data_IF_771777300280
#
_entry.id   IF_771777300280
#
_cell.length_a   1.000
_cell.length_b   1.000
_cell.length_c   1.000
_cell.angle_alpha   90.00
_cell.angle_beta   90.00
_cell.angle_gamma   90.00
#
_symmetry.space_group_name_H-M   'P 1'
#
loop_
_entity.id
_entity.type
_entity.pdbx_description
1 polymer ?
#
# COMPACT_ATOMS: atom_id res chain seq x y z
N UNK A 1 31.61 -37.07 -10.86
CA UNK A 1 32.41 -36.34 -9.41
C UNK A 1 31.12 -35.66 -9.05
N UNK A 2 30.44 -36.36 -7.77
CA UNK A 2 29.31 -35.57 -6.92
C UNK A 2 29.73 -34.65 -6.51
N UNK A 3 29.71 -32.92 -6.41
CA UNK A 3 29.96 -31.45 -5.54
C UNK A 3 28.56 -31.53 -4.68
N UNK A 4 28.40 -32.48 -3.56
CA UNK A 4 27.99 -31.43 -2.10
C UNK A 4 28.05 -30.34 -2.13
N UNK A 5 27.49 -29.11 -2.50
CA UNK A 5 27.21 -27.81 -2.08
C UNK A 5 25.70 -27.06 -1.32
N UNK A 6 24.87 -27.86 -1.53
CA UNK A 6 23.18 -27.47 -1.71
C UNK A 6 22.53 -27.49 0.13
N UNK A 7 23.95 -28.51 0.93
CA UNK A 7 23.32 -28.23 2.39
C UNK A 7 23.64 -27.32 3.15
N UNK A 8 24.60 -26.67 3.62
CA UNK A 8 25.07 -25.72 3.85
C UNK A 8 24.53 -24.38 3.89
N UNK A 9 24.40 -24.00 2.34
CA UNK A 9 23.40 -22.64 2.10
C UNK A 9 21.62 -22.61 2.84
N UNK A 10 21.15 -23.67 2.71
CA UNK A 10 19.63 -23.91 3.59
C UNK A 10 19.52 -24.18 5.25
N UNK A 11 20.62 -24.23 5.51
CA UNK A 11 20.43 -23.82 6.87
C UNK A 11 20.97 -22.42 7.98
N UNK A 12 21.50 -21.97 6.95
CA UNK A 12 22.09 -20.26 7.72
C UNK A 12 21.02 -19.31 7.22
N UNK A 13 19.65 -19.76 6.52
CA UNK A 13 18.68 -18.48 6.31
C UNK A 13 17.67 -18.55 7.60
N UNK A 14 17.81 -19.68 8.19
CA UNK A 14 16.36 -19.96 9.21
C UNK A 14 16.57 -19.93 10.55
N UNK A 15 17.45 -18.79 11.13
CA UNK A 15 17.81 -18.00 11.83
C UNK A 15 17.46 -16.96 12.64
N UNK A 16 16.76 -16.06 12.40
CA UNK A 16 16.56 -14.73 12.65
C UNK A 16 15.90 -13.78 11.70
N UNK A 17 14.74 -14.48 11.70
CA UNK A 17 13.77 -13.67 11.33
C UNK A 17 12.78 -14.01 13.02
N UNK A 18 13.48 -14.02 13.69
CA UNK A 18 12.94 -13.52 14.85
C UNK A 18 11.62 -12.55 15.00
N UNK A 19 10.23 -12.93 14.62
CA UNK A 19 9.31 -12.27 14.94
C UNK A 19 9.02 -11.01 15.51
N UNK A 20 9.43 -10.28 14.20
CA UNK A 20 8.77 -8.89 14.57
C UNK A 20 7.04 -9.36 14.55
N UNK A 21 6.65 -9.32 15.69
CA UNK A 21 5.24 -9.12 16.04
C UNK A 21 4.96 -7.17 15.46
N UNK A 22 5.09 -6.77 14.50
CA UNK A 22 4.96 -5.93 14.58
C UNK A 22 3.22 -5.18 14.67
N UNK A 23 3.68 -3.95 15.87
CA UNK A 23 2.39 -3.42 15.37
C UNK A 23 2.13 -2.72 14.11
N UNK A 24 1.08 -2.67 13.43
CA UNK A 24 0.63 -2.29 12.31
C UNK A 24 -0.58 -1.15 12.88
N UNK A 25 -0.11 -0.03 12.47
CA UNK A 25 -1.20 0.68 12.93
C UNK A 25 -2.52 1.00 11.66
N UNK A 26 -3.40 0.92 11.89
CA UNK A 26 -4.84 0.97 11.09
C UNK A 26 -4.90 1.87 10.58
N UNK A 27 -5.37 2.86 12.26
CA UNK A 27 -6.02 4.20 11.80
C UNK A 27 -5.17 4.87 13.23
N UNK A 28 -4.82 6.24 13.28
CA UNK A 28 -4.62 6.98 12.18
C UNK A 28 -4.08 6.68 11.29
N UNK A 29 -4.02 7.73 10.21
CA UNK A 29 -3.14 7.45 8.66
C UNK A 29 -2.37 8.77 9.26
N UNK A 30 -1.42 8.74 8.30
CA UNK A 30 -0.05 10.04 8.21
C UNK A 30 -0.73 11.41 8.29
N UNK A 31 -0.25 12.03 9.15
CA UNK A 31 -0.81 13.49 8.54
C UNK A 31 -2.29 13.30 8.99
N UNK A 32 -3.06 12.54 9.63
CA UNK A 32 -4.28 12.85 9.94
C UNK A 32 -4.08 14.50 11.03
N UNK A 33 -5.77 14.54 10.88
CA UNK A 33 -5.95 15.48 11.51
C UNK A 33 -6.54 15.61 13.48
N UNK A 34 -5.92 15.74 13.92
CA UNK A 34 -6.59 15.06 15.43
C UNK A 34 -6.77 16.85 16.44
N UNK A 35 -8.52 16.90 16.65
CA UNK A 35 -9.06 18.28 17.19
C UNK A 35 -9.23 17.79 18.76
N UNK A 36 -9.04 18.89 19.59
CA UNK A 36 -9.50 19.15 21.11
C UNK A 36 -10.57 18.67 21.23
N UNK A 37 -11.86 17.81 22.00
CA UNK A 37 -12.84 17.44 22.50
C UNK A 37 -13.45 16.49 20.96
N UNK A 38 -12.47 15.77 20.60
CA UNK A 38 -12.97 14.85 19.46
C UNK A 38 -12.09 13.96 19.98
N UNK A 39 -13.05 12.44 19.83
CA UNK A 39 -12.52 11.27 19.77
C UNK A 39 -12.10 10.62 18.58
N UNK A 40 -10.09 9.63 18.36
CA UNK A 40 -10.02 9.63 17.26
C UNK A 40 -9.78 7.79 17.48
N UNK A 41 -10.35 6.74 16.89
CA UNK A 41 -9.91 5.57 16.93
C UNK A 41 -8.68 4.97 16.07
N UNK A 42 -7.55 4.31 17.40
CA UNK A 42 -6.43 4.07 17.28
C UNK A 42 -6.57 2.56 17.39
N UNK A 43 -6.08 1.91 16.02
CA UNK A 43 -6.35 0.59 15.69
C UNK A 43 -4.95 -0.40 15.22
N UNK A 44 -4.81 -1.47 15.97
CA UNK A 44 -3.67 -2.26 15.54
C UNK A 44 -3.61 -3.72 15.58
N UNK A 45 -2.99 -4.43 14.90
CA UNK A 45 -3.37 -6.06 14.59
C UNK A 45 -2.76 -6.65 15.86
N UNK A 46 -2.91 -7.66 16.23
CA UNK A 46 -2.68 -8.64 17.17
C UNK A 46 -1.08 -9.19 16.30
N UNK A 47 -0.27 -9.75 17.32
CA UNK A 47 -0.22 -10.04 18.57
C UNK A 47 -0.39 -9.03 19.34
N UNK A 48 -1.01 -8.89 20.54
CA UNK A 48 -0.82 -7.99 21.53
C UNK A 48 -1.15 -9.01 23.29
N UNK A 49 0.49 -9.09 23.11
CA UNK A 49 0.15 -10.34 24.54
C UNK A 49 0.10 -9.11 25.60
N UNK A 50 0.43 -7.97 25.54
CA UNK A 50 0.45 -7.30 26.62
C UNK A 50 -0.63 -6.32 27.09
N UNK A 51 -0.56 -5.22 28.15
CA UNK A 51 -1.82 -4.52 27.87
C UNK A 51 -0.61 -3.52 27.32
N UNK A 52 -1.44 -2.28 26.62
CA UNK A 52 -0.85 -1.20 25.63
C UNK A 52 -1.60 -0.09 26.26
N UNK A 53 -0.83 1.06 26.18
CA UNK A 53 -1.00 2.34 26.58
C UNK A 53 -1.26 3.03 24.99
N UNK A 54 -1.88 3.94 24.62
CA UNK A 54 -1.45 5.05 23.31
C UNK A 54 -1.60 6.30 24.31
N UNK A 55 -0.07 6.95 23.68
CA UNK A 55 0.27 8.14 23.86
C UNK A 55 1.24 8.62 22.53
N UNK A 56 1.06 10.08 22.68
CA UNK A 56 1.47 10.83 21.48
C UNK A 56 3.13 11.10 21.62
N UNK A 57 3.97 11.09 21.11
CA UNK A 57 5.29 11.71 20.87
C UNK A 57 5.70 12.77 20.06
N UNK A 58 5.78 13.81 20.54
CA UNK A 58 6.00 14.48 19.87
C UNK A 58 7.32 14.98 19.36
N UNK A 59 7.70 15.99 18.25
CA UNK A 59 9.10 16.10 17.32
C UNK A 59 9.93 16.53 18.17
N UNK A 60 9.18 17.56 18.84
CA UNK A 60 10.30 18.81 19.89
C UNK A 60 10.89 18.16 21.19
N UNK A 61 10.38 17.54 22.17
CA UNK A 61 10.37 17.51 23.45
C UNK A 61 11.20 15.86 23.61
N UNK A 62 12.19 16.04 23.76
CA UNK A 62 12.93 15.22 24.59
C UNK A 62 12.37 13.59 25.31
N UNK A 63 12.10 12.60 24.15
CA UNK A 63 11.23 11.30 24.05
C UNK A 63 10.07 11.23 25.17
N UNK A 64 9.90 12.01 25.85
CA UNK A 64 9.02 12.07 26.64
C UNK A 64 7.58 12.02 26.61
N UNK A 65 7.10 10.87 26.26
CA UNK A 65 5.36 10.55 26.81
C UNK A 65 4.89 11.40 28.17
N UNK A 66 3.78 11.75 28.06
CA UNK A 66 2.99 11.64 28.66
C UNK A 66 1.68 12.00 29.04
N UNK A 67 0.95 12.18 27.73
CA UNK A 67 -0.66 12.16 27.91
C UNK A 67 -0.99 10.57 27.38
N UNK A 68 -1.11 9.47 28.65
CA UNK A 68 -1.81 8.20 28.22
C UNK A 68 -3.10 8.31 28.30
N UNK A 69 -3.53 7.35 27.32
CA UNK A 69 -4.50 7.33 26.86
C UNK A 69 -5.72 6.08 28.21
N UNK A 70 -4.77 5.53 28.72
CA UNK A 70 -4.43 4.48 30.18
C UNK A 70 -4.58 2.85 29.43
N UNK A 71 -4.29 2.61 30.61
CA UNK A 71 -3.62 0.91 30.26
C UNK A 71 -5.62 0.09 29.27
N UNK A 72 -4.94 -0.72 28.46
CA UNK A 72 -5.59 -0.78 27.54
C UNK A 72 -5.61 -2.41 27.63
N UNK A 73 -6.67 -3.03 27.61
CA UNK A 73 -6.40 -4.55 27.64
C UNK A 73 -5.89 -5.61 26.87
N UNK A 74 -4.87 -6.47 26.77
CA UNK A 74 -4.43 -6.94 25.96
C UNK A 74 -5.39 -7.79 24.98
N UNK A 75 -6.49 -8.38 25.16
CA UNK A 75 -7.60 -8.62 24.25
C UNK A 75 -8.27 -7.98 23.75
N UNK A 76 -7.58 -6.54 23.34
CA UNK A 76 -8.34 -5.10 22.77
C UNK A 76 -7.22 -4.77 21.21
N UNK A 77 -8.37 -5.02 20.27
CA UNK A 77 -7.08 -4.55 19.24
C UNK A 77 -7.71 -2.86 18.53
N UNK A 78 -8.42 -2.60 19.46
CA UNK A 78 -8.97 -0.95 18.84
C UNK A 78 -9.16 -0.40 20.61
N UNK A 79 -9.16 1.17 20.43
CA UNK A 79 -8.96 1.64 21.58
C UNK A 79 -9.66 3.42 21.09
N UNK A 80 -10.25 3.80 21.91
CA UNK A 80 -10.50 5.50 21.61
C UNK A 80 -10.05 6.60 21.77
N UNK A 81 -9.36 7.48 21.65
CA UNK A 81 -8.30 7.92 22.07
C UNK A 81 -9.38 10.15 21.67
N UNK A 82 -9.50 10.36 23.11
CA UNK A 82 -9.88 11.52 23.81
C UNK A 82 -8.80 12.65 23.23
N UNK A 83 -9.10 13.53 22.86
CA UNK A 83 -7.63 14.53 22.51
C UNK A 83 -8.07 15.50 23.29
N UNK A 84 -7.51 15.50 24.80
CA UNK A 84 -7.98 16.52 25.66
C UNK A 84 -6.52 18.03 25.61
N UNK A 85 -7.04 18.93 26.32
CA UNK A 85 -6.22 19.96 26.45
C UNK A 85 -4.68 20.00 26.63
N UNK A 86 -4.82 19.03 27.56
CA UNK A 86 -2.96 18.53 27.99
C UNK A 86 -2.38 17.95 26.58
N UNK A 87 -2.91 16.79 25.77
CA UNK A 87 -2.48 16.60 24.63
C UNK A 87 -1.38 17.46 23.72
N UNK A 88 -2.28 18.52 23.35
CA UNK A 88 -1.85 19.72 23.26
C UNK A 88 -0.81 20.91 23.64
N UNK A 89 -0.52 20.45 25.18
CA UNK A 89 0.48 21.16 25.65
C UNK A 89 0.88 22.94 25.51
N UNK A 90 -0.55 23.48 25.38
CA UNK A 90 -0.66 24.48 25.11
C UNK A 90 -0.55 25.16 23.78
N UNK A 91 -0.30 24.60 23.04
CA UNK A 91 0.03 25.41 21.29
C UNK A 91 -0.75 24.68 20.68
N UNK A 92 -0.82 25.13 19.55
CA UNK A 92 -2.03 24.77 18.90
C UNK A 92 -1.24 24.62 17.17
N UNK A 93 -1.77 23.87 16.28
CA UNK A 93 -1.08 23.17 15.18
C UNK A 93 0.39 22.48 15.61
N UNK A 94 0.33 21.05 16.51
CA UNK A 94 1.63 20.92 16.84
C UNK A 94 1.88 19.70 15.94
N UNK A 95 2.45 18.57 15.18
CA UNK A 95 2.67 17.34 14.91
C UNK A 95 3.11 16.60 16.23
N UNK A 96 2.51 15.54 16.52
CA UNK A 96 2.56 14.29 16.83
C UNK A 96 2.94 13.25 16.78
N UNK A 97 3.67 12.21 17.11
CA UNK A 97 3.43 10.85 16.89
C UNK A 97 2.47 9.50 17.60
N UNK A 98 1.51 9.37 16.90
CA UNK A 98 1.21 8.23 17.53
C UNK A 98 1.81 6.92 18.15
N UNK A 99 1.97 6.49 19.46
CA UNK A 99 3.24 5.35 19.74
C UNK A 99 1.70 4.56 20.67
N UNK A 100 1.99 3.19 20.93
CA UNK A 100 1.86 2.47 21.93
C UNK A 100 2.79 1.95 22.47
N UNK A 101 2.63 2.45 23.97
CA UNK A 101 3.87 1.48 24.94
C UNK A 101 3.00 0.43 25.37
N UNK A 102 4.24 -0.97 25.26
CA UNK A 102 3.53 -2.11 26.51
C UNK A 102 3.95 -1.83 27.82
N UNK A 103 2.61 -1.90 28.69
CA UNK A 103 2.89 -1.94 29.72
C UNK A 103 3.18 -2.87 30.65
N UNK A 104 4.07 -3.34 30.48
CA UNK A 104 5.11 -4.70 31.20
C UNK A 104 6.48 -4.48 31.25
N UNK A 105 7.54 -4.53 32.69
CA UNK A 105 8.70 -4.33 32.84
C UNK A 105 9.30 -5.22 32.31
N UNK A 106 9.25 -5.77 31.14
CA UNK A 106 10.58 -6.59 30.67
C UNK A 106 10.43 -6.51 28.64
N UNK A 107 9.49 -5.84 28.36
CA UNK A 107 9.68 -5.36 26.30
C UNK A 107 9.05 -3.88 26.82
N UNK A 108 10.29 -3.64 26.83
CA UNK A 108 10.54 -1.61 26.46
C UNK A 108 10.02 -1.75 24.54
N UNK A 109 9.44 -2.14 23.84
CA UNK A 109 9.81 -1.75 22.13
C UNK A 109 8.47 -0.94 22.33
N UNK A 110 8.46 0.45 22.54
CA UNK A 110 7.75 1.20 22.13
C UNK A 110 7.40 0.87 20.78
N UNK A 111 5.82 0.76 20.34
CA UNK A 111 5.58 0.72 18.96
C UNK A 111 5.30 2.39 18.34
N UNK A 112 5.66 2.55 17.44
CA UNK A 112 6.00 3.93 16.46
C UNK A 112 4.68 3.65 15.22
N UNK A 113 3.39 4.88 15.71
CA UNK A 113 2.63 5.05 14.52
C UNK A 113 3.08 6.35 13.69
N UNK A 114 1.66 6.46 13.23
CA UNK A 114 1.93 7.45 12.08
C UNK A 114 1.90 8.95 13.10
N UNK A 115 2.55 9.83 12.15
CA UNK A 115 2.36 11.51 12.56
C UNK A 115 0.92 11.98 12.48
N UNK A 116 0.61 12.80 13.56
CA UNK A 116 -1.27 13.64 13.58
C UNK A 116 -0.88 14.81 13.82
N UNK A 117 -1.64 15.35 13.33
CA UNK A 117 -1.29 16.96 13.39
C UNK A 117 -2.90 17.33 14.35
N UNK A 118 -2.23 17.78 15.37
CA UNK A 118 -2.85 18.15 16.72
C UNK A 118 -3.17 19.51 16.90
N UNK A 119 -4.96 20.07 16.89
CA UNK A 119 -4.81 21.36 17.04
C UNK A 119 -5.94 21.51 17.89
N UNK A 120 -6.23 22.87 18.47
CA UNK A 120 -7.15 23.58 19.61
C UNK A 120 -9.23 23.25 18.84
N UNK A 121 -8.95 23.43 17.53
CA UNK A 121 -9.97 23.63 16.39
C UNK A 121 -9.17 23.00 15.29
N UNK A 122 -10.08 22.16 14.24
CA UNK A 122 -10.07 22.95 12.70
C UNK A 122 -10.97 23.45 12.45
N UNK A 123 -10.44 24.69 11.70
CA UNK A 123 -11.79 25.28 11.03
C UNK A 123 -12.05 24.45 10.09
N UNK A 124 -13.02 23.86 9.57
CA UNK A 124 -13.58 23.34 8.58
C UNK A 124 -13.45 24.04 6.96
N UNK A 125 -11.79 23.97 7.14
CA UNK A 125 -10.94 23.79 5.82
C UNK A 125 -11.57 22.77 5.41
N UNK A 126 -12.95 22.91 4.36
CA UNK A 126 -13.01 22.00 3.43
C UNK A 126 -11.94 21.52 2.47
N UNK A 127 -11.11 21.08 2.88
CA UNK A 127 -10.05 19.92 1.92
C UNK A 127 -11.26 19.29 0.80
N UNK A 128 -11.95 20.27 0.41
CA UNK A 128 -12.62 19.16 -1.47
C UNK A 128 -11.16 18.42 -1.19
N UNK A 129 -11.21 16.83 -0.84
CA UNK A 129 -10.00 15.93 -1.35
C UNK A 129 -10.86 16.25 -2.45
N UNK A 130 -9.69 17.33 -3.65
CA UNK A 130 -9.02 17.00 -4.83
C UNK A 130 -8.35 15.21 -4.59
N UNK A 131 -9.31 14.37 -4.78
CA UNK A 131 -9.27 13.16 -5.06
C UNK A 131 -8.65 13.43 -6.54
N UNK A 132 -7.47 13.46 -6.54
CA UNK A 132 -7.52 13.55 -8.84
C UNK A 132 -8.53 12.82 -9.13
N UNK A 133 -9.09 13.07 -9.93
CA UNK A 133 -10.41 12.66 -10.75
C UNK A 133 -9.68 11.00 -11.15
N UNK A 134 -8.58 11.09 -10.66
CA UNK A 134 -8.52 9.85 -11.57
C UNK A 134 -7.67 9.07 -10.06
N UNK A 135 -8.32 8.15 -9.30
CA UNK A 135 -7.72 7.45 -8.49
C UNK A 135 -6.61 6.07 -9.38
N UNK A 136 -5.46 6.63 -9.35
CA UNK A 136 -4.86 5.12 -10.39
C UNK A 136 -5.03 3.81 -9.38
N UNK A 137 -6.41 3.48 -9.58
CA UNK A 137 -6.08 1.82 -9.27
C UNK A 137 -5.65 1.05 -9.66
N UNK A 138 -4.47 0.27 -9.31
CA UNK A 138 -3.54 -0.79 -8.96
C UNK A 138 -4.38 -1.90 -9.96
N UNK A 139 -5.39 -2.41 -10.18
CA UNK A 139 -6.26 -3.36 -10.59
C UNK A 139 -6.51 -2.28 -12.44
N UNK A 140 -7.09 -1.50 -12.24
CA UNK A 140 -6.71 -0.71 -13.70
C UNK A 140 -5.55 -0.58 -14.30
N UNK A 141 -4.61 -0.54 -13.39
CA UNK A 141 -3.22 -0.49 -14.25
C UNK A 141 -3.46 -1.80 -14.84
N UNK A 142 -3.42 -3.25 -13.87
CA UNK A 142 -2.84 -4.45 -14.79
C UNK A 142 -3.75 -4.85 -15.78
N UNK A 143 -5.29 -4.61 -15.60
CA UNK A 143 -6.64 -4.52 -16.62
C UNK A 143 -6.58 -3.80 -17.73
N UNK A 144 -5.70 -2.10 -17.46
CA UNK A 144 -5.63 -1.47 -18.98
C UNK A 144 -4.44 -2.11 -19.46
N UNK A 145 -3.04 -2.35 -18.79
CA UNK A 145 -1.96 -3.36 -19.35
C UNK A 145 -2.33 -4.34 -20.06
N UNK A 146 -3.52 -4.84 -19.48
CA UNK A 146 -3.65 -6.16 -20.34
C UNK A 146 -4.76 -6.10 -20.97
N UNK A 147 -5.44 -4.96 -20.94
CA UNK A 147 -6.38 -4.81 -22.15
C UNK A 147 -5.91 -3.99 -23.86
N UNK A 148 -4.77 -3.40 -23.15
CA UNK A 148 -3.61 -2.83 -23.95
C UNK A 148 -3.03 -3.82 -25.03
N UNK A 149 -1.87 -4.87 -24.39
CA UNK A 149 -1.50 -6.28 -24.79
C UNK A 149 -2.34 -7.33 -25.81
N UNK A 150 -3.46 -7.37 -25.28
CA UNK A 150 -5.02 -7.89 -25.89
C UNK A 150 -5.17 -7.36 -27.05
N UNK A 151 -5.42 -6.14 -27.38
CA UNK A 151 -6.12 -5.20 -28.20
C UNK A 151 -4.92 -5.38 -29.77
N UNK A 152 -3.53 -5.24 -29.01
CA UNK A 152 -2.40 -5.04 -29.99
C UNK A 152 -2.12 -6.34 -30.50
N UNK A 153 -2.32 -7.45 -29.43
CA UNK A 153 -2.71 -9.09 -30.41
C UNK A 153 -3.45 -9.07 -31.59
N UNK A 154 -4.56 -8.43 -31.47
CA UNK A 154 -5.73 -8.92 -31.83
C UNK A 154 -5.45 -7.77 -33.02
N UNK A 155 -5.48 -6.37 -33.50
CA UNK A 155 -4.55 -6.06 -34.28
C UNK A 155 -3.55 -6.71 -35.15
N UNK A 156 -2.68 -7.10 -34.98
CA UNK A 156 -1.83 -7.96 -35.40
C UNK A 156 -1.69 -9.43 -35.93
N UNK A 157 -2.98 -10.11 -35.57
CA UNK A 157 -3.84 -11.04 -36.06
C UNK A 157 -4.37 -10.96 -37.31
N UNK A 158 -5.52 -9.43 -37.38
CA UNK A 158 -5.92 -9.13 -38.18
C UNK A 158 -5.08 -8.60 -39.18
N UNK A 159 -3.88 -7.95 -39.15
CA UNK A 159 -3.04 -7.93 -39.73
C UNK A 159 -2.18 -8.68 -40.86
N UNK A 160 -1.85 -9.55 -39.64
CA UNK A 160 -1.62 -11.12 -40.41
C UNK A 160 -2.08 -11.95 -41.27
N UNK A 161 -3.68 -11.95 -40.90
CA UNK A 161 -4.37 -12.67 -41.59
C UNK A 161 -4.92 -11.80 -43.29
N UNK A 162 -4.48 -10.57 -43.21
CA UNK A 162 -4.75 -9.47 -44.51
C UNK A 162 -3.55 -10.15 -45.53
N UNK A 163 -2.24 -9.72 -44.97
CA UNK A 163 -1.26 -10.03 -45.67
C UNK A 163 -1.38 -11.41 -46.44
N UNK A 164 -1.70 -12.44 -45.46
CA UNK A 164 -1.29 -13.78 -45.85
C UNK A 164 -2.41 -14.09 -46.63
N UNK A 165 -3.50 -13.63 -46.83
CA UNK A 165 -5.06 -13.36 -48.14
C UNK A 165 -4.18 -12.24 -48.97
N UNK A 166 -3.24 -11.29 -48.57
CA UNK A 166 -3.61 -10.58 -49.81
C UNK A 166 -2.28 -11.37 -50.63
N UNK A 167 -1.18 -12.04 -50.00
CA UNK A 167 -0.09 -12.56 -50.56
C UNK A 167 -1.27 -13.99 -51.53
N UNK A 168 -1.98 -14.46 -51.18
CA UNK A 168 -2.49 -15.69 -51.78
C UNK A 168 -3.32 -14.89 -52.95
N UNK A 169 -4.25 -13.58 -53.09
CA UNK A 169 -4.81 -13.29 -54.05
C UNK A 169 -3.63 -12.65 -54.93
N UNK A 170 -2.86 -12.16 -54.38
CA UNK A 170 -1.39 -12.02 -55.76
C UNK A 170 -1.28 -13.42 -56.21
N UNK A 171 -1.09 -14.58 -55.50
CA UNK A 171 -0.65 -15.64 -56.75
C UNK A 171 -1.69 -15.90 -57.40
N UNK A 172 -2.31 -15.86 -56.55
CA UNK A 172 -4.13 -16.65 -57.57
C UNK A 172 -3.79 -15.66 -58.92
N UNK A 173 -3.87 -14.46 -58.86
CA UNK A 173 -3.88 -13.60 -59.83
C UNK A 173 -2.93 -13.58 -60.75
N UNK A 174 -1.60 -13.82 -60.50
CA UNK A 174 -0.30 -13.93 -61.63
C UNK A 174 -0.41 -15.20 -61.96
N UNK A 175 -1.04 -16.66 -61.51
CA UNK A 175 -1.23 -18.02 -61.49
C UNK A 175 -2.11 -17.42 -63.06
N UNK A 176 -3.38 -17.14 -62.68
CA UNK A 176 -4.83 -16.74 -63.69
C UNK A 176 -3.91 -16.02 -65.10
N UNK A 177 -3.25 -15.24 -65.04
CA UNK A 177 -2.56 -14.09 -65.97
C UNK A 177 -1.27 -14.81 -66.90
N UNK A 178 -0.82 -15.60 -65.79
CA UNK A 178 -0.02 -16.46 -66.65
C UNK A 178 -0.67 -17.58 -68.03
N UNK A 179 -1.78 -18.68 -67.02
CA UNK A 179 -2.72 -19.10 -67.84
C UNK A 179 -3.47 -18.84 -69.18
N UNK A 180 -4.06 -17.74 -68.95
CA UNK A 180 -4.28 -16.72 -69.88
C UNK A 180 -4.03 -16.22 -71.04
N UNK A 181 -2.13 -15.78 -70.51
CA UNK A 181 -1.02 -15.79 -71.27
C UNK A 181 -0.71 -17.28 -72.26
N UNK A 182 -0.71 -17.99 -72.06
CA UNK A 182 -0.56 -19.38 -72.60
C UNK A 182 -1.05 -19.67 -73.32
N UNK A 183 -2.89 -19.13 -73.21
CA UNK A 183 -4.35 -19.68 -74.22
C UNK A 183 -4.05 -18.64 -75.37
N UNK A 184 -3.72 -17.30 -75.01
CA UNK A 184 -3.31 -16.18 -76.28
C UNK A 184 -2.17 -16.31 -77.54
N UNK A 185 -1.15 -16.74 -77.02
CA UNK A 185 -0.11 -17.53 -77.79
C UNK A 185 -0.32 -18.79 -79.14
N UNK A 186 -1.36 -19.54 -78.56
CA UNK A 186 -2.36 -21.01 -79.44
C UNK A 186 -3.04 -20.23 -80.39
#
# INVERSE_FOLDING_TARGET
MKFFLGSALFLILTFINLVRAEFEFITPAEDSRWARGFTYAVKWKQPTEQFVEIALQYADSNNTLITSSGVIPSNQTYWMVKIDKKWLMKMDNITARVVAVPQNGTASTVYVGPQVLLANTFYWKMVVDVSPAFSVNPIDKKLAIGLSVGLSCCILIVLFLHFATRRERRILKNEKELEMSSYRKH
#
